data_IF_951744619276
#
_entry.id   IF_951744619276
#
_cell.length_a   1.000
_cell.length_b   1.000
_cell.length_c   1.000
_cell.angle_alpha   90.00
_cell.angle_beta   90.00
_cell.angle_gamma   90.00
#
_symmetry.space_group_name_H-M   'P 1'
#
loop_
_entity.id
_entity.type
_entity.pdbx_description
1 polymer ?
#
# COMPACT_ATOMS: atom_id res chain seq x y z
N UNK A 1 4.71 6.85 20.06
CA UNK A 1 4.27 5.34 20.06
C UNK A 1 3.17 5.27 18.52
N UNK A 2 2.57 4.37 18.12
CA UNK A 2 1.52 4.86 17.37
C UNK A 2 0.30 4.48 18.67
N UNK A 3 -0.73 4.89 18.35
CA UNK A 3 -2.45 4.49 18.82
C UNK A 3 -3.28 4.46 17.95
N UNK A 4 -4.22 3.76 18.69
CA UNK A 4 -5.36 3.36 17.80
C UNK A 4 -6.35 4.77 16.94
N UNK A 5 -5.82 5.83 17.79
CA UNK A 5 -6.11 7.59 16.97
C UNK A 5 -5.48 7.33 15.49
N UNK A 6 -4.15 7.26 15.59
CA UNK A 6 -3.46 7.27 14.38
C UNK A 6 -3.83 6.27 13.17
N UNK A 7 -4.33 5.01 13.41
CA UNK A 7 -5.04 4.37 12.54
C UNK A 7 -6.09 4.49 11.92
N UNK A 8 -7.43 5.39 12.69
CA UNK A 8 -8.17 6.00 12.85
C UNK A 8 -8.16 7.24 11.48
N UNK A 9 -7.29 8.18 12.22
CA UNK A 9 -6.87 9.13 10.95
C UNK A 9 -6.07 8.20 9.65
N UNK A 10 -5.52 7.54 9.89
CA UNK A 10 -4.95 6.87 8.41
C UNK A 10 -5.71 6.38 7.64
N UNK A 11 -7.21 5.22 8.19
CA UNK A 11 -8.51 4.82 7.51
C UNK A 11 -9.16 6.03 6.78
N UNK A 12 -9.32 7.03 7.25
CA UNK A 12 -10.04 8.41 6.93
C UNK A 12 -9.10 8.76 5.89
N UNK A 13 -7.89 8.96 5.45
CA UNK A 13 -6.66 9.87 4.91
C UNK A 13 -6.89 8.69 3.24
N UNK A 14 -6.93 7.66 3.62
CA UNK A 14 -6.32 6.65 2.34
C UNK A 14 -8.13 6.40 2.20
N UNK A 15 -9.39 6.23 2.77
CA UNK A 15 -10.05 5.78 2.44
C UNK A 15 -10.82 5.85 0.68
N UNK A 16 -10.75 6.56 0.01
CA UNK A 16 -11.44 7.00 -0.95
C UNK A 16 -10.34 6.54 -2.58
N UNK A 17 -8.76 5.87 -1.50
CA UNK A 17 -7.96 5.47 -2.83
C UNK A 17 -7.95 4.20 -2.65
N UNK A 18 -8.16 2.82 -1.69
CA UNK A 18 -7.90 1.67 -1.40
C UNK A 18 -9.21 1.53 -1.37
N UNK A 19 -9.01 0.04 -2.12
CA UNK A 19 -10.36 -1.02 -1.70
C UNK A 19 -10.09 -1.64 -0.25
N UNK A 20 -11.42 -1.94 0.62
CA UNK A 20 -11.89 -2.58 1.41
C UNK A 20 -11.54 -4.27 0.63
N UNK A 21 -10.59 -4.81 0.81
CA UNK A 21 -10.19 -6.16 0.52
C UNK A 21 -11.21 -7.45 1.24
N UNK A 22 -11.38 -8.08 -0.05
CA UNK A 22 -12.20 -9.50 0.87
C UNK A 22 -11.48 -9.98 1.84
N UNK A 23 -11.91 -10.52 2.86
CA UNK A 23 -11.65 -11.47 4.13
C UNK A 23 -12.66 -12.87 3.38
N UNK A 24 -11.71 -13.74 3.10
CA UNK A 24 -12.12 -15.33 2.37
C UNK A 24 -11.81 -16.42 3.41
N UNK A 25 -13.14 -17.36 3.92
CA UNK A 25 -12.58 -18.44 4.03
C UNK A 25 -12.05 -19.54 3.68
N UNK A 26 -10.94 -20.18 3.72
CA UNK A 26 -9.73 -21.17 3.12
C UNK A 26 -10.53 -22.62 4.08
N UNK A 27 -11.05 -22.99 2.91
CA UNK A 27 -11.36 -24.50 3.47
C UNK A 27 -9.84 -25.39 3.85
N UNK A 28 -9.21 -25.71 2.80
CA UNK A 28 -8.68 -26.75 3.00
C UNK A 28 -6.97 -25.98 4.25
N UNK A 29 -7.14 -24.86 4.23
CA UNK A 29 -6.34 -24.55 5.57
C UNK A 29 -7.00 -24.35 6.84
N UNK A 30 -8.41 -24.27 6.76
CA UNK A 30 -8.81 -24.41 7.76
C UNK A 30 -8.98 -26.52 8.65
N UNK A 31 -8.68 -27.14 7.73
CA UNK A 31 -8.60 -28.61 7.65
C UNK A 31 -7.63 -28.51 8.08
N UNK A 32 -6.34 -28.19 7.89
CA UNK A 32 -4.69 -28.70 8.40
C UNK A 32 -4.90 -27.79 9.24
N UNK A 33 -5.23 -26.63 9.70
CA UNK A 33 -4.62 -26.23 10.98
C UNK A 33 -5.85 -26.51 11.92
N UNK A 34 -6.92 -27.38 11.60
CA UNK A 34 -8.03 -27.59 12.78
C UNK A 34 -8.62 -26.10 13.41
N UNK A 35 -8.55 -25.17 12.48
CA UNK A 35 -9.20 -24.11 13.34
C UNK A 35 -9.61 -23.08 12.03
N UNK A 36 -10.52 -22.35 12.38
CA UNK A 36 -11.07 -21.14 10.94
C UNK A 36 -9.99 -20.31 10.59
N UNK A 37 -9.55 -20.37 9.35
CA UNK A 37 -8.61 -20.22 8.81
C UNK A 37 -9.25 -19.24 7.42
N UNK A 38 -8.88 -17.51 7.84
CA UNK A 38 -9.28 -17.00 6.94
C UNK A 38 -8.19 -15.82 6.07
N UNK A 39 -8.11 -15.38 5.08
CA UNK A 39 -7.24 -14.80 3.90
C UNK A 39 -7.78 -13.30 3.59
N UNK A 40 -7.03 -12.83 4.36
CA UNK A 40 -6.98 -11.25 4.09
C UNK A 40 -6.55 -10.67 2.55
N UNK A 41 -6.79 -10.70 1.81
CA UNK A 41 -7.10 -10.38 -0.04
C UNK A 41 -6.19 -8.99 -0.22
N UNK A 42 -4.78 -9.01 0.39
CA UNK A 42 -4.29 -7.73 0.30
C UNK A 42 -3.53 -7.35 -1.08
N UNK A 43 -3.40 -8.53 -2.11
CA UNK A 43 -3.05 -9.10 -3.49
C UNK A 43 -4.62 -8.17 -4.39
N UNK A 44 -5.20 -7.82 -3.82
CA UNK A 44 -6.35 -7.18 -4.90
C UNK A 44 -6.44 -5.66 -4.44
N UNK A 45 -5.43 -5.38 -3.81
CA UNK A 45 -5.33 -3.77 -3.98
C UNK A 45 -5.15 -3.61 -4.86
N UNK A 46 -4.93 -1.64 -4.82
CA UNK A 46 -4.34 -1.38 -5.88
C UNK A 46 -2.78 -1.34 -6.04
N UNK A 47 -2.05 -1.99 -6.63
CA UNK A 47 -0.55 -1.78 -6.86
C UNK A 47 -0.64 -3.40 -6.71
N UNK A 48 -1.50 -4.03 -6.20
CA UNK A 48 -1.22 -5.70 -5.90
C UNK A 48 -0.89 -6.06 -4.89
N UNK A 49 -0.91 -5.01 -3.94
CA UNK A 49 -0.56 -5.16 -2.07
C UNK A 49 -0.66 -4.63 -1.41
N UNK A 50 -0.51 -4.74 0.56
CA UNK A 50 -0.94 -3.66 0.97
C UNK A 50 -0.19 -2.74 0.78
N UNK A 51 1.15 -2.47 0.18
CA UNK A 51 2.16 -1.10 0.69
C UNK A 51 1.50 0.71 -0.17
N UNK A 52 0.10 0.08 -0.40
CA UNK A 52 -0.45 1.54 -1.50
C UNK A 52 -0.70 2.20 0.04
N UNK A 53 -1.66 1.43 1.07
CA UNK A 53 -1.55 1.93 2.33
C UNK A 53 -0.95 2.97 2.82
N UNK A 54 -0.31 2.63 3.21
CA UNK A 54 1.22 2.71 4.21
C UNK A 54 1.91 4.25 2.95
N UNK A 55 2.01 4.32 1.89
CA UNK A 55 2.17 5.51 0.66
C UNK A 55 1.59 6.26 0.80
N UNK A 56 0.16 5.95 0.58
CA UNK A 56 -0.86 7.22 0.73
C UNK A 56 -1.17 7.87 1.95
N UNK A 57 -1.11 6.85 3.12
CA UNK A 57 -0.88 7.28 4.31
C UNK A 57 0.36 8.72 4.86
N UNK A 58 1.61 8.11 4.29
CA UNK A 58 2.59 8.83 4.53
C UNK A 58 2.37 10.21 3.14
N UNK A 59 2.03 10.12 2.43
CA UNK A 59 2.14 11.12 1.14
C UNK A 59 0.99 12.19 1.45
N UNK A 60 -0.08 11.57 2.16
CA UNK A 60 -1.29 12.76 2.55
C UNK A 60 -1.07 13.47 3.26
N UNK A 61 0.02 13.31 4.25
CA UNK A 61 0.30 14.29 5.10
C UNK A 61 1.68 15.39 4.85
N UNK A 62 2.43 15.36 3.28
CA UNK A 62 2.52 16.91 3.11
C UNK A 62 2.34 17.35 2.91
N UNK A 63 2.85 18.98 3.75
CA UNK A 63 2.42 20.12 3.76
C UNK A 63 1.99 20.30 2.41
N UNK A 64 3.28 20.15 1.68
CA UNK A 64 2.99 20.87 0.41
C UNK A 64 3.29 20.06 -0.28
N UNK A 65 2.57 19.77 -1.79
CA UNK A 65 2.69 18.49 -2.59
C UNK A 65 3.98 18.81 -3.85
N UNK A 66 4.53 20.24 -3.59
CA UNK A 66 5.93 20.60 -4.88
C UNK A 66 7.11 19.89 -4.11
N UNK A 67 6.70 19.51 -2.72
CA UNK A 67 8.11 18.66 -2.14
C UNK A 67 8.64 17.50 -2.89
N UNK A 68 10.27 17.26 -3.09
CA UNK A 68 10.73 15.87 -3.48
C UNK A 68 10.38 15.00 -2.82
N UNK A 69 9.57 13.51 -3.03
CA UNK A 69 9.10 12.62 -2.09
C UNK A 69 10.51 11.34 -3.24
N UNK A 70 11.14 10.67 -2.23
CA UNK A 70 12.35 10.04 -3.17
C UNK A 70 11.86 8.76 -2.02
N UNK A 71 12.35 7.46 -2.52
CA UNK A 71 12.06 6.12 -2.07
C UNK A 71 13.23 5.51 -3.22
N UNK A 72 13.54 4.02 -2.42
CA UNK A 72 14.37 3.53 -3.15
C UNK A 72 13.45 2.09 -3.08
N UNK A 73 12.80 0.91 -3.85
CA UNK A 73 12.24 -0.26 -3.51
C UNK A 73 12.42 -0.86 -5.08
N UNK A 74 12.98 -2.20 -4.95
CA UNK A 74 12.55 -3.24 -6.19
C UNK A 74 11.40 -3.36 -6.42
N UNK A 75 10.44 -3.01 -6.25
CA UNK A 75 8.92 -3.45 -6.33
C UNK A 75 7.82 -2.88 -5.62
N UNK A 76 6.71 -3.68 -4.91
CA UNK A 76 5.80 -2.95 -4.13
C UNK A 76 5.43 -1.86 -3.52
N UNK A 77 6.67 -1.26 -2.86
CA UNK A 77 6.65 -0.11 -2.00
C UNK A 77 7.09 1.02 -3.22
N UNK A 78 7.49 0.89 -4.24
CA UNK A 78 8.05 1.67 -5.77
C UNK A 78 6.60 1.69 -6.23
N UNK A 79 6.20 0.68 -6.84
CA UNK A 79 5.05 0.76 -7.17
C UNK A 79 3.52 2.11 -6.14
N UNK A 80 3.42 1.15 -4.77
CA UNK A 80 2.99 2.40 -3.91
C UNK A 80 2.92 3.29 -3.67
N UNK A 81 4.04 4.04 -3.81
CA UNK A 81 4.83 5.69 -4.10
C UNK A 81 3.74 6.06 -4.92
N UNK A 82 4.38 5.38 -6.33
CA UNK A 82 3.98 5.87 -8.10
C UNK A 82 2.22 5.93 -7.76
N UNK A 83 1.46 4.92 -7.40
CA UNK A 83 0.16 5.32 -7.27
C UNK A 83 -0.44 6.55 -6.69
N UNK A 84 -0.03 6.38 -5.38
CA UNK A 84 0.06 7.23 -4.21
C UNK A 84 0.47 8.92 -4.58
N UNK A 85 1.07 9.24 -5.39
CA UNK A 85 1.75 10.49 -6.31
C UNK A 85 0.66 10.42 -7.08
N UNK A 86 0.17 9.75 -8.24
CA UNK A 86 -0.53 10.14 -9.16
C UNK A 86 -2.09 10.19 -8.71
N UNK A 87 -2.82 9.76 -7.51
CA UNK A 87 -3.80 9.82 -6.68
C UNK A 87 -3.69 10.91 -6.21
N UNK A 88 -2.54 11.75 -5.34
CA UNK A 88 -2.43 12.93 -4.76
C UNK A 88 -2.22 14.17 -5.44
N UNK A 89 -1.69 14.07 -6.86
CA UNK A 89 -1.27 14.80 -7.83
C UNK A 89 -0.09 15.65 -7.79
N UNK A 90 0.89 14.37 -7.04
CA UNK A 90 2.46 14.75 -6.41
C UNK A 90 3.05 14.65 -7.61
N UNK A 91 4.10 15.91 -7.88
CA UNK A 91 4.86 16.13 -9.19
C UNK A 91 6.19 16.22 -9.29
N UNK A 92 6.75 15.83 -8.25
CA UNK A 92 8.10 15.42 -7.59
C UNK A 92 8.37 14.10 -6.88
N UNK A 93 8.99 13.37 -7.88
CA UNK A 93 8.36 12.04 -7.22
C UNK A 93 10.09 11.00 -7.75
N UNK A 94 10.75 10.62 -7.53
CA UNK A 94 11.53 9.56 -7.94
C UNK A 94 11.63 8.45 -7.25
N UNK A 95 11.45 7.49 -7.67
CA UNK A 95 11.58 5.87 -7.28
C UNK A 95 13.03 5.66 -7.53
N UNK A 96 13.42 5.16 -7.16
CA UNK A 96 15.56 4.34 -6.98
C UNK A 96 14.87 2.78 -6.81
N UNK A 97 15.09 2.06 -8.23
CA UNK A 97 15.08 1.00 -8.65
C UNK A 97 16.63 0.45 -8.72
N UNK A 98 16.85 -1.02 -7.86
CA UNK A 98 18.06 -1.90 -8.57
C UNK A 98 17.56 -2.41 -10.06
N UNK A 99 19.18 -2.41 -10.70
CA UNK A 99 19.75 -2.52 -12.13
C UNK A 99 18.78 -4.27 -12.10
N UNK A 100 18.68 -5.27 -11.25
CA UNK A 100 18.10 -6.40 -11.13
C UNK A 100 16.43 -6.62 -10.86
N UNK A 101 15.63 -5.15 -11.03
CA UNK A 101 14.13 -5.63 -10.44
C UNK A 101 13.70 -6.19 -11.84
N UNK A 102 12.48 -6.88 -11.01
CA UNK A 102 11.80 -7.50 -12.65
C UNK A 102 11.19 -5.85 -13.22
N UNK A 103 11.36 -6.21 -14.45
CA UNK A 103 10.24 -5.76 -15.30
C UNK A 103 9.01 -5.28 -14.87
N UNK A 104 8.24 -5.70 -14.56
CA UNK A 104 7.10 -5.86 -14.19
C UNK A 104 6.76 -5.01 -12.89
N UNK A 105 7.88 -3.86 -12.38
CA UNK A 105 8.03 -4.06 -10.97
C UNK A 105 8.54 -2.49 -11.03
N UNK A 106 8.55 -1.70 -12.43
CA UNK A 106 9.33 -0.33 -13.02
C UNK A 106 9.05 0.30 -13.54
#
# INVERSE_FOLDING_TARGET
MLTINDLLQAHQRIAAYVRRTPLVRSAGLSEQAGAEVWLKLESQQPTGSFKVRGALNAASRLAERTRPVVTASAGNHGLGVAYAATMLGLTNVTIFVPETAPAAKV
#
